data_IF_262931216641
#
_entry.id   IF_262931216641
#
_cell.length_a   1.000
_cell.length_b   1.000
_cell.length_c   1.000
_cell.angle_alpha   90.00
_cell.angle_beta   90.00
_cell.angle_gamma   90.00
#
_symmetry.space_group_name_H-M   'P 1'
#
loop_
_entity.id
_entity.type
_entity.pdbx_description
1 polymer ?
#
# COMPACT_ATOMS: atom_id res chain seq x y z
N UNK A 1 20.72 29.14 3.08
CA UNK A 1 18.97 28.44 1.74
C UNK A 1 18.56 27.69 2.30
N UNK A 2 17.35 27.62 3.54
CA UNK A 2 16.80 26.46 3.30
C UNK A 2 16.45 25.84 2.21
N UNK A 3 16.53 24.42 2.08
CA UNK A 3 15.90 23.29 0.80
C UNK A 3 14.27 23.38 1.26
N UNK A 4 13.67 23.62 0.38
CA UNK A 4 12.31 23.86 0.56
C UNK A 4 12.40 21.94 0.35
N UNK A 5 11.81 21.14 1.44
CA UNK A 5 11.56 20.11 1.37
C UNK A 5 10.57 19.64 0.30
N UNK A 6 10.79 18.72 -0.63
CA UNK A 6 9.89 18.28 -1.69
C UNK A 6 8.97 18.30 -1.29
N UNK A 7 7.76 18.50 -1.80
CA UNK A 7 6.06 18.24 -1.37
C UNK A 7 5.60 16.71 -1.23
N UNK A 8 5.59 15.77 -0.35
CA UNK A 8 5.64 14.65 0.17
C UNK A 8 4.60 13.66 -0.92
N UNK A 9 3.65 14.78 -1.73
CA UNK A 9 2.66 14.35 -2.65
C UNK A 9 3.26 13.93 -3.65
N UNK A 10 3.70 15.05 -4.22
CA UNK A 10 4.29 15.06 -5.38
C UNK A 10 5.24 14.00 -5.72
N UNK A 11 6.72 13.52 -4.57
CA UNK A 11 7.61 13.15 -4.29
C UNK A 11 6.66 11.29 -4.24
N UNK A 12 5.74 11.40 -3.51
CA UNK A 12 5.16 9.84 -4.07
C UNK A 12 4.62 9.94 -5.71
N UNK A 13 4.16 10.65 -6.46
CA UNK A 13 3.65 10.32 -7.91
C UNK A 13 4.96 9.94 -8.36
N UNK A 14 5.99 10.71 -7.97
CA UNK A 14 7.15 11.06 -8.65
C UNK A 14 7.74 8.85 -8.56
N UNK A 15 7.99 8.43 -7.41
CA UNK A 15 8.55 7.17 -6.77
C UNK A 15 8.65 6.29 -8.41
N UNK A 16 9.70 5.87 -8.51
CA UNK A 16 10.23 4.60 -9.92
C UNK A 16 10.49 3.80 -8.81
N UNK A 17 9.19 3.07 -8.92
CA UNK A 17 8.54 1.69 -8.60
C UNK A 17 8.83 0.70 -10.13
N UNK A 18 9.37 1.33 -11.25
CA UNK A 18 9.06 0.17 -12.58
C UNK A 18 9.84 -1.52 -11.69
N UNK A 19 11.10 -1.59 -11.26
CA UNK A 19 11.61 -2.63 -10.46
C UNK A 19 10.33 -3.59 -9.69
N UNK A 20 8.99 -2.98 -9.20
CA UNK A 20 8.11 -3.63 -8.42
C UNK A 20 7.19 -4.32 -9.68
N UNK A 21 6.98 -3.70 -10.78
CA UNK A 21 6.54 -3.93 -11.97
C UNK A 21 6.51 -5.28 -12.54
N UNK A 22 7.92 -5.13 -13.08
CA UNK A 22 9.17 -5.93 -13.56
C UNK A 22 9.41 -7.72 -12.82
N UNK A 23 9.54 -7.52 -11.38
CA UNK A 23 8.68 -8.35 -10.65
C UNK A 23 7.64 -9.13 -10.18
N UNK A 24 6.23 -8.18 -10.34
CA UNK A 24 5.12 -8.79 -10.81
C UNK A 24 4.81 -9.89 -11.49
N UNK A 25 5.06 -8.82 -12.72
CA UNK A 25 4.95 -9.76 -13.94
C UNK A 25 6.20 -10.91 -14.14
N UNK A 26 7.01 -10.55 -14.12
CA UNK A 26 8.41 -11.71 -14.72
C UNK A 26 8.19 -12.94 -13.54
N UNK A 27 8.10 -12.71 -12.35
CA UNK A 27 8.16 -14.20 -10.80
C UNK A 27 6.67 -14.14 -10.67
N UNK A 28 6.25 -13.08 -10.63
CA UNK A 28 4.44 -13.57 -10.10
C UNK A 28 3.67 -13.82 -11.03
N UNK A 29 3.87 -13.64 -12.68
CA UNK A 29 2.99 -13.74 -13.11
C UNK A 29 1.48 -13.13 -13.67
N UNK A 30 1.82 -12.02 -13.29
CA UNK A 30 0.61 -10.97 -13.49
C UNK A 30 0.48 -10.29 -14.48
N UNK A 31 -0.72 -10.10 -14.92
CA UNK A 31 -0.77 -8.92 -15.99
C UNK A 31 -0.24 -7.89 -15.79
N UNK A 32 0.35 -7.31 -17.22
CA UNK A 32 1.61 -5.63 -17.09
C UNK A 32 0.46 -4.53 -16.84
N UNK A 33 -0.74 -4.22 -17.24
CA UNK A 33 -1.93 -3.15 -17.12
C UNK A 33 -2.20 -3.52 -15.55
N UNK A 34 -2.19 -4.73 -15.06
CA UNK A 34 -2.72 -4.82 -13.58
C UNK A 34 -1.55 -5.06 -12.56
N UNK A 35 -0.29 -4.80 -12.89
CA UNK A 35 0.65 -4.91 -12.41
C UNK A 35 0.94 -2.82 -11.89
N UNK A 36 1.12 -2.52 -13.05
CA UNK A 36 1.16 -0.86 -13.40
C UNK A 36 -0.15 -0.12 -12.47
N UNK A 37 -1.29 -0.43 -12.83
CA UNK A 37 -2.38 0.06 -12.16
C UNK A 37 -2.17 -0.05 -10.59
N UNK A 38 -2.05 -1.21 -9.96
CA UNK A 38 -1.64 -1.68 -8.60
C UNK A 38 -0.76 -1.02 -8.46
N UNK A 39 0.53 -0.88 -8.71
CA UNK A 39 1.85 0.37 -8.24
C UNK A 39 1.08 1.39 -8.48
N UNK A 40 0.14 2.11 -9.35
CA UNK A 40 -0.44 3.43 -9.14
C UNK A 40 -1.31 3.98 -7.85
N UNK A 41 -2.20 2.52 -7.40
CA UNK A 41 -2.88 2.43 -6.96
C UNK A 41 -2.04 2.22 -5.20
N UNK A 42 -0.79 1.88 -5.43
CA UNK A 42 -0.13 1.96 -3.86
C UNK A 42 0.26 3.60 -3.72
N UNK A 43 0.42 3.75 -4.66
CA UNK A 43 1.08 5.42 -4.53
C UNK A 43 -0.26 5.96 -3.77
N UNK A 44 -1.12 6.50 -4.55
CA UNK A 44 -2.83 6.64 -3.63
C UNK A 44 -3.06 6.19 -1.66
N UNK A 45 -2.67 5.07 -1.97
CA UNK A 45 -2.50 4.68 -0.83
C UNK A 45 -1.16 5.12 -0.29
N UNK A 46 -0.23 5.51 -0.41
CA UNK A 46 1.06 6.14 0.56
C UNK A 46 0.31 7.61 0.55
N UNK A 47 -0.26 8.19 -0.51
CA UNK A 47 -0.76 9.66 -0.23
C UNK A 47 -2.46 9.65 0.75
N UNK A 48 -2.84 8.45 0.13
CA UNK A 48 -4.30 8.22 1.73
C UNK A 48 -3.79 8.74 3.41
N UNK A 49 -2.83 7.88 3.52
CA UNK A 49 -2.07 7.98 5.19
C UNK A 49 -0.52 9.06 5.14
N UNK A 50 -0.83 9.81 4.19
CA UNK A 50 -0.58 11.21 4.79
C UNK A 50 -1.81 12.31 4.80
N UNK A 51 -2.39 12.29 4.26
CA UNK A 51 -3.71 12.42 3.91
C UNK A 51 -5.05 12.72 4.97
N UNK A 52 -4.57 11.53 5.64
CA UNK A 52 -5.53 10.90 6.65
C UNK A 52 -4.66 10.33 8.31
N UNK A 53 -3.44 11.03 8.52
CA UNK A 53 -2.31 10.68 9.22
C UNK A 53 -2.78 9.96 10.61
N UNK A 54 -4.06 10.17 11.04
CA UNK A 54 -4.38 9.37 12.28
C UNK A 54 -5.14 8.15 12.21
N UNK A 55 -5.68 7.62 11.03
CA UNK A 55 -5.99 6.75 10.60
C UNK A 55 -5.06 5.33 10.11
N UNK A 56 -5.75 3.92 10.89
CA UNK A 56 -5.35 3.16 10.34
C UNK A 56 -6.07 2.72 9.01
N UNK A 57 -4.98 2.99 7.88
CA UNK A 57 -5.39 2.11 6.51
C UNK A 57 -5.31 0.86 6.22
N UNK A 58 -6.43 -0.20 5.74
CA UNK A 58 -5.72 -1.58 5.63
C UNK A 58 -5.73 -1.74 3.99
N UNK A 59 -4.79 -2.01 3.15
CA UNK A 59 -4.42 -2.36 2.14
C UNK A 59 -5.53 -3.28 1.96
N UNK A 60 -5.62 -3.53 -0.09
CA UNK A 60 -6.20 -4.23 -0.59
C UNK A 60 -4.91 -5.47 -0.51
N UNK A 61 -5.24 -6.81 -0.96
CA UNK A 61 -3.84 -7.93 -1.23
C UNK A 61 -3.14 -7.63 -2.36
N UNK A 62 -3.41 -6.75 -3.39
CA UNK A 62 -2.90 -6.34 -4.21
C UNK A 62 -1.48 -5.19 -4.00
N UNK A 63 -2.65 -4.41 -2.86
CA UNK A 63 -1.76 -3.11 -2.72
C UNK A 63 -0.43 -3.74 -1.68
N UNK A 64 -1.16 -4.73 -0.48
CA UNK A 64 -0.29 -4.89 0.10
C UNK A 64 0.99 -6.10 -0.39
N UNK A 65 0.84 -6.40 -1.33
CA UNK A 65 1.75 -7.47 -2.45
C UNK A 65 2.55 -6.38 -2.84
N UNK A 66 2.33 -5.46 -4.05
CA UNK A 66 3.22 -4.32 -3.81
C UNK A 66 4.21 -3.41 -2.87
N UNK A 67 2.97 -3.29 -1.71
CA UNK A 67 4.16 -2.51 -0.18
C UNK A 67 5.60 -3.62 -0.18
N UNK A 68 5.02 -5.01 -0.45
CA UNK A 68 6.01 -6.40 0.72
C UNK A 68 7.20 -6.08 -0.06
N UNK A 69 6.90 -5.98 -1.72
CA UNK A 69 8.18 -5.64 -2.64
C UNK A 69 8.82 -4.43 -2.57
N UNK A 70 8.02 -3.43 -2.16
CA UNK A 70 8.69 -2.17 -2.10
C UNK A 70 9.72 -2.18 -0.31
N UNK A 71 9.13 -3.16 0.50
CA UNK A 71 10.08 -3.10 1.97
C UNK A 71 10.98 -4.05 1.82
N UNK A 72 11.01 -5.08 0.82
CA UNK A 72 12.14 -5.99 0.43
C UNK A 72 13.20 -5.42 0.04
N UNK A 73 12.99 -3.95 -0.78
CA UNK A 73 14.20 -3.03 -1.37
C UNK A 73 14.40 -2.00 -0.14
N UNK A 74 15.12 -2.65 1.20
CA UNK A 74 15.30 -1.93 2.55
C UNK A 74 15.54 -0.76 2.57
N UNK A 75 16.90 -0.50 1.57
CA UNK A 75 17.60 1.06 1.58
C UNK A 75 16.56 1.98 0.93
N UNK A 76 16.03 1.65 0.01
CA UNK A 76 14.95 2.04 -0.76
C UNK A 76 13.82 2.84 0.12
N UNK A 77 12.89 1.23 0.80
CA UNK A 77 12.54 1.92 1.10
C UNK A 77 12.14 2.38 2.38
N UNK A 78 13.35 2.73 2.89
CA UNK A 78 13.43 3.64 4.40
C UNK A 78 14.34 4.98 3.96
N UNK A 79 14.34 5.30 3.11
CA UNK A 79 14.59 6.50 2.09
C UNK A 79 13.04 7.47 1.68
N UNK A 80 12.16 6.70 1.07
CA UNK A 80 11.22 6.52 0.62
C UNK A 80 10.34 6.75 1.98
N UNK A 81 10.26 6.44 2.94
CA UNK A 81 9.54 6.88 4.09
C UNK A 81 10.01 7.67 4.93
N UNK A 82 11.65 8.00 5.00
CA UNK A 82 12.00 9.21 5.06
C UNK A 82 11.67 10.70 4.42
N UNK A 83 11.87 10.14 3.40
CA UNK A 83 10.96 11.63 2.20
C UNK A 83 9.39 11.56 2.35
N UNK A 84 8.85 10.56 2.42
CA UNK A 84 7.28 10.67 2.35
C UNK A 84 6.38 11.42 4.23
N UNK A 85 6.71 10.49 4.97
CA UNK A 85 6.65 10.42 6.39
C UNK A 85 7.54 10.93 7.32
N UNK A 86 8.69 11.21 7.30
CA UNK A 86 9.94 11.64 8.19
C UNK A 86 10.16 10.57 9.56
N UNK A 87 9.39 9.68 8.75
CA UNK A 87 9.80 8.67 9.87
C UNK A 87 9.53 6.94 9.01
N UNK A 88 10.14 5.80 9.43
CA UNK A 88 10.01 4.16 8.82
C UNK A 88 8.13 3.80 8.83
N UNK A 89 7.49 3.84 7.90
CA UNK A 89 6.49 3.43 7.98
C UNK A 89 6.13 1.61 8.46
N UNK A 90 5.59 1.63 9.46
CA UNK A 90 6.19 -0.18 10.13
C UNK A 90 4.68 -0.35 9.08
N UNK A 91 5.09 -2.21 8.56
CA UNK A 91 3.86 -2.86 7.92
C UNK A 91 3.59 -3.95 9.45
N UNK A 92 2.66 -4.18 9.67
CA UNK A 92 2.44 -5.24 11.13
C UNK A 92 1.45 -6.24 10.36
N UNK A 93 1.53 -7.56 10.07
CA UNK A 93 0.61 -8.51 9.45
C UNK A 93 -0.43 -8.61 10.80
N UNK A 94 -1.36 -9.40 10.19
CA UNK A 94 -2.16 -10.10 11.06
C UNK A 94 -2.22 -11.17 12.23
N UNK A 95 -2.42 -11.32 12.97
CA UNK A 95 -2.25 -12.17 14.06
C UNK A 95 -3.27 -13.72 13.84
N UNK A 96 -4.01 -13.16 12.97
CA UNK A 96 -5.37 -14.13 12.44
C UNK A 96 -6.45 -14.56 13.20
N UNK A 97 -6.52 -13.50 14.48
CA UNK A 97 -7.81 -13.99 15.50
C UNK A 97 -9.03 -13.35 15.14
N UNK A 98 -10.31 -14.44 14.91
CA UNK A 98 -11.37 -13.73 14.18
C UNK A 98 -11.61 -12.11 14.69
N UNK A 99 -11.17 -11.14 16.06
CA UNK A 99 -11.23 -10.40 16.83
C UNK A 99 -10.90 -9.80 15.78
N UNK A 100 -9.57 -9.60 15.54
CA UNK A 100 -8.67 -8.54 14.72
C UNK A 100 -9.30 -9.05 13.36
N UNK A 101 -10.06 -9.83 12.69
CA UNK A 101 -10.46 -9.79 11.36
C UNK A 101 -11.44 -8.91 11.33
N UNK A 102 -12.28 -9.14 12.34
CA UNK A 102 -13.82 -8.26 12.50
C UNK A 102 -12.86 -7.47 12.43
N UNK A 103 -12.39 -6.56 12.69
CA UNK A 103 -12.06 -4.86 13.47
C UNK A 103 -11.12 -4.45 11.80
N UNK A 104 -10.34 -5.14 11.48
CA UNK A 104 -9.85 -4.96 9.97
C UNK A 104 -10.52 -4.49 9.28
N UNK A 105 -11.97 -5.67 8.77
CA UNK A 105 -12.67 -4.92 7.79
C UNK A 105 -13.92 -4.29 8.06
N UNK A 106 -13.94 -3.38 9.60
CA UNK A 106 -14.19 -2.22 9.60
C UNK A 106 -13.68 -1.23 9.26
N UNK A 107 -12.14 -1.28 9.24
CA UNK A 107 -11.00 -0.70 8.81
C UNK A 107 -10.91 -0.66 7.46
N UNK A 108 -10.72 -1.57 6.85
CA UNK A 108 -11.12 -1.43 5.70
C UNK A 108 -12.09 -1.08 4.11
N UNK A 109 -13.76 -0.97 5.10
CA UNK A 109 -14.53 -0.39 4.94
C UNK A 109 -14.16 1.06 4.73
N UNK A 110 -13.64 1.63 5.66
CA UNK A 110 -13.48 2.83 6.13
C UNK A 110 -12.00 3.61 4.89
N UNK A 111 -11.39 2.53 4.89
CA UNK A 111 -10.11 2.90 3.94
C UNK A 111 -10.90 3.03 2.61
N UNK A 112 -11.29 2.12 2.38
CA UNK A 112 -12.17 1.96 0.44
C UNK A 112 -12.75 3.42 0.67
N UNK A 113 -13.71 4.07 1.26
CA UNK A 113 -14.67 5.04 1.53
C UNK A 113 -13.75 5.97 0.92
N UNK A 114 -12.45 6.38 2.15
CA UNK A 114 -11.66 7.70 1.77
C UNK A 114 -11.03 7.89 0.70
N UNK A 115 -10.55 6.65 0.36
CA UNK A 115 -9.81 6.39 -1.17
C UNK A 115 -10.66 6.66 -2.37
N UNK A 116 -12.16 6.10 -2.53
CA UNK A 116 -12.94 6.31 -3.15
C UNK A 116 -13.69 7.65 -3.53
N UNK A 117 -13.61 8.25 -1.79
CA UNK A 117 -13.48 9.77 -1.88
C UNK A 117 -12.23 10.75 -2.63
N UNK A 118 -11.49 10.45 -2.23
CA UNK A 118 -10.58 11.47 -2.72
C UNK A 118 -9.91 11.34 -4.05
N UNK A 119 -9.60 9.91 -4.68
CA UNK A 119 -9.15 9.09 -5.75
C UNK A 119 -10.08 9.17 -7.17
N UNK A 120 -11.64 9.49 -6.65
CA UNK A 120 -12.41 9.00 -7.62
C UNK A 120 -12.52 7.85 -8.46
N UNK A 121 -11.98 6.71 -7.73
CA UNK A 121 -11.56 5.08 -8.76
C UNK A 121 -11.69 4.31 -7.44
N UNK A 122 -12.46 3.18 -7.93
CA UNK A 122 -12.72 2.30 -7.12
C UNK A 122 -11.39 1.74 -6.45
N UNK A 123 -11.66 1.24 -4.81
CA UNK A 123 -10.54 0.72 -3.98
C UNK A 123 -10.01 -0.58 -4.67
N UNK A 124 -11.27 -1.31 -4.35
CA UNK A 124 -11.14 -2.99 -4.89
C UNK A 124 -12.45 -3.11 -4.29
N UNK A 125 -12.68 -4.93 -4.21
CA UNK A 125 -14.36 -5.59 -3.69
C UNK A 125 -14.33 -5.23 -1.91
N UNK A 126 -15.23 -4.92 -1.49
CA UNK A 126 -15.57 -5.49 -0.05
C UNK A 126 -15.11 -7.12 -0.02
N UNK A 127 -14.16 -6.90 0.97
CA UNK A 127 -13.39 -8.13 1.66
C UNK A 127 -13.87 -9.44 1.24
N UNK A 128 -13.27 -10.12 0.50
CA UNK A 128 -13.33 -11.49 0.71
C UNK A 128 -12.16 -12.16 1.93
N UNK A 129 -12.25 -11.75 3.61
CA UNK A 129 -11.57 -11.78 4.56
C UNK A 129 -10.79 -13.27 4.18
N UNK A 130 -11.29 -13.99 3.88
CA UNK A 130 -11.10 -15.83 4.13
C UNK A 130 -9.77 -15.96 3.01
N UNK A 131 -9.25 -14.89 2.13
CA UNK A 131 -8.12 -15.26 1.70
C UNK A 131 -6.94 -14.26 2.01
N UNK A 132 -7.56 -13.82 2.83
CA UNK A 132 -6.10 -12.89 3.83
C UNK A 132 -5.69 -13.93 4.94
N UNK A 133 -6.90 -14.86 4.95
CA UNK A 133 -6.36 -16.14 6.14
C UNK A 133 -6.04 -17.14 5.75
N UNK A 134 -5.97 -17.51 4.79
CA UNK A 134 -5.67 -18.51 4.06
C UNK A 134 -3.88 -18.38 2.99
N UNK A 135 -3.64 -17.46 2.79
CA UNK A 135 -1.96 -17.03 2.65
C UNK A 135 -0.90 -17.98 4.03
N UNK A 136 -1.31 -18.80 4.61
CA UNK A 136 -0.50 -19.45 5.40
C UNK A 136 0.54 -20.11 4.36
N UNK A 137 1.76 -19.19 4.15
CA UNK A 137 2.91 -20.23 4.17
C UNK A 137 3.42 -19.70 3.01
N UNK A 138 3.46 -18.29 1.72
CA UNK A 138 4.46 -18.42 1.07
C UNK A 138 5.40 -17.05 0.98
N UNK A 139 6.33 -17.35 1.62
CA UNK A 139 7.64 -16.60 2.23
C UNK A 139 8.23 -17.59 1.58
#
# INVERSE_FOLDING_TARGET
>A
MKNKAEDPIQYIQNLDLQYIVKRLVGKKNWDEAEAKDTVRKYKNFLALKILDPKLVRVPTLEIDEVWHDHILHTRKYMQDCDRIFGKYMHHEPSSGTKEEEEHLADLYVETMRSYEEKFQESYGHALDISKWCTNKGKL
#
